data_IF_417727131144
#
_entry.id   IF_417727131144
#
_cell.length_a   1.000
_cell.length_b   1.000
_cell.length_c   1.000
_cell.angle_alpha   90.00
_cell.angle_beta   90.00
_cell.angle_gamma   90.00
#
_symmetry.space_group_name_H-M   'P 1'
#
loop_
_entity.id
_entity.type
_entity.pdbx_description
1 polymer ?
#
# COMPACT_ATOMS: atom_id res chain seq x y z
N UNK A 1 -12.77 -7.87 8.63
CA UNK A 1 -12.26 -7.47 7.44
C UNK A 1 -10.80 -7.45 7.47
N UNK A 2 -10.49 -8.09 5.83
CA UNK A 2 -9.29 -8.29 5.58
C UNK A 2 -8.72 -7.00 5.07
N UNK A 3 -7.57 -6.72 5.62
CA UNK A 3 -6.95 -5.30 5.34
C UNK A 3 -5.21 -5.88 5.15
N UNK A 4 -5.18 -5.20 3.44
CA UNK A 4 -3.61 -5.63 3.52
C UNK A 4 -2.57 -3.94 3.92
N UNK A 5 -1.75 -4.20 4.47
CA UNK A 5 -0.63 -3.18 4.52
C UNK A 5 0.92 -3.68 3.96
N UNK A 6 1.13 -2.91 2.84
CA UNK A 6 2.17 -2.82 2.38
C UNK A 6 3.24 -1.84 3.08
N UNK A 7 4.09 -2.14 3.90
CA UNK A 7 5.22 -1.27 4.62
C UNK A 7 6.25 -2.23 5.55
N UNK A 8 7.49 -1.31 5.44
CA UNK A 8 8.61 -2.02 6.30
C UNK A 8 8.77 -2.22 7.47
N UNK A 9 8.50 -0.39 7.60
CA UNK A 9 8.89 0.23 8.90
C UNK A 9 8.45 -0.63 10.21
N UNK A 10 9.20 -1.29 11.14
CA UNK A 10 8.71 -1.64 12.13
C UNK A 10 7.74 -1.03 13.51
N UNK A 11 8.19 0.48 13.42
CA UNK A 11 7.82 1.24 14.50
C UNK A 11 6.15 1.50 13.78
N UNK A 12 6.35 1.39 12.20
CA UNK A 12 4.72 1.97 11.58
C UNK A 12 3.88 0.92 11.86
N UNK A 13 4.65 -0.44 11.48
CA UNK A 13 3.74 -1.94 11.58
C UNK A 13 2.88 -1.74 13.02
N UNK A 14 3.82 -1.74 13.97
CA UNK A 14 3.14 -1.90 15.28
C UNK A 14 2.00 -0.88 15.26
N UNK A 15 2.28 0.41 15.23
CA UNK A 15 1.05 1.29 14.74
C UNK A 15 -0.28 0.87 14.08
N UNK A 16 0.02 -0.10 12.94
CA UNK A 16 -1.10 -0.55 12.52
C UNK A 16 -1.78 -1.30 12.51
N UNK A 17 -0.83 -2.48 13.54
CA UNK A 17 -1.49 -3.23 14.25
C UNK A 17 -2.22 -2.85 15.71
N UNK A 18 -2.04 -2.12 16.18
CA UNK A 18 -2.32 -1.11 17.23
C UNK A 18 -4.17 -0.73 16.92
N UNK A 19 -3.69 0.13 15.84
CA UNK A 19 -5.26 0.57 14.78
C UNK A 19 -6.63 -0.85 14.62
N UNK A 20 -5.90 -1.29 13.99
CA UNK A 20 -6.53 -2.34 13.28
C UNK A 20 -6.57 -3.89 13.96
N UNK A 21 -6.60 -3.71 15.45
CA UNK A 21 -6.17 -4.88 16.34
C UNK A 21 -7.78 -5.80 15.98
N UNK A 22 -8.65 -5.67 15.73
CA UNK A 22 -10.10 -5.98 15.63
C UNK A 22 -10.28 -6.50 13.92
N UNK A 23 -9.34 -6.68 13.27
CA UNK A 23 -9.72 -6.83 11.97
C UNK A 23 -8.24 -7.76 11.73
N UNK A 24 -8.34 -8.88 10.51
CA UNK A 24 -7.15 -9.64 9.61
C UNK A 24 -6.09 -8.22 9.22
N UNK A 25 -5.21 -8.35 9.36
CA UNK A 25 -4.06 -7.64 8.98
C UNK A 25 -3.18 -8.54 8.13
N UNK A 26 -2.94 -8.26 6.95
CA UNK A 26 -1.94 -9.09 5.90
C UNK A 26 -0.91 -8.18 6.03
N UNK A 27 0.35 -8.40 6.53
CA UNK A 27 1.48 -7.57 6.21
C UNK A 27 2.60 -7.94 5.34
N UNK A 28 2.96 -6.94 4.65
CA UNK A 28 4.26 -7.52 3.70
C UNK A 28 5.32 -6.41 3.70
N UNK A 29 6.39 -6.24 3.38
CA UNK A 29 7.67 -5.68 3.02
C UNK A 29 8.28 -5.83 1.46
N UNK A 30 7.21 -6.76 0.85
CA UNK A 30 7.75 -7.20 -0.50
C UNK A 30 6.80 -6.98 -1.32
N UNK A 31 7.09 -6.43 -2.69
CA UNK A 31 6.13 -6.56 -3.79
C UNK A 31 4.91 -7.93 -4.16
N UNK A 32 6.27 -8.59 -4.58
CA UNK A 32 5.70 -9.84 -4.86
C UNK A 32 5.17 -10.51 -3.85
N UNK A 33 5.50 -10.85 -2.52
CA UNK A 33 4.66 -11.28 -1.75
C UNK A 33 3.31 -10.98 -1.81
N UNK A 34 3.29 -9.76 -1.78
CA UNK A 34 1.87 -8.66 -1.29
C UNK A 34 1.03 -8.92 -2.50
N UNK A 35 1.49 -8.91 -4.10
CA UNK A 35 1.08 -9.36 -5.30
C UNK A 35 0.22 -11.13 -4.91
N UNK A 36 1.24 -11.91 -4.60
CA UNK A 36 0.55 -13.05 -4.28
C UNK A 36 -0.46 -13.14 -3.59
N UNK A 37 -0.36 -12.46 -1.95
CA UNK A 37 -1.45 -12.61 -1.91
C UNK A 37 -3.21 -12.20 -2.44
N UNK A 38 -2.29 -11.11 -3.24
CA UNK A 38 -3.66 -10.25 -4.05
C UNK A 38 -4.30 -11.05 -4.95
N UNK A 39 -3.81 -12.55 -5.14
CA UNK A 39 -4.44 -13.45 -6.20
C UNK A 39 -5.25 -13.98 -5.32
N UNK A 40 -5.32 -14.64 -4.28
CA UNK A 40 -5.48 -15.41 -3.52
C UNK A 40 -6.94 -14.67 -2.12
N UNK A 41 -7.10 -13.24 -1.81
CA UNK A 41 -8.06 -12.92 -0.98
C UNK A 41 -8.46 -11.82 -2.01
N UNK A 42 -9.39 -11.47 -1.40
CA UNK A 42 -9.41 -9.47 -1.78
C UNK A 42 -9.95 -9.09 -0.59
N UNK A 43 -9.01 -7.98 -0.81
CA UNK A 43 -8.87 -7.01 0.18
C UNK A 43 -9.88 -5.40 0.43
N UNK A 44 -10.88 -5.74 1.31
CA UNK A 44 -11.66 -4.52 0.90
C UNK A 44 -10.75 -2.99 0.93
N UNK A 45 -9.54 -2.97 1.99
CA UNK A 45 -9.04 -1.98 1.88
C UNK A 45 -7.75 -2.50 1.97
N UNK A 46 -6.76 -1.45 1.32
CA UNK A 46 -4.88 -1.71 1.17
C UNK A 46 -4.47 -0.03 1.79
N UNK A 47 -3.22 -0.17 2.86
CA UNK A 47 -2.42 0.65 3.54
C UNK A 47 -1.37 0.59 2.36
N UNK A 48 -0.92 0.99 1.40
CA UNK A 48 0.25 1.42 1.05
C UNK A 48 1.26 2.35 0.83
N UNK A 49 2.51 1.74 1.09
CA UNK A 49 3.74 2.79 1.45
C UNK A 49 3.90 2.76 -0.23
N UNK A 50 5.04 3.27 -0.24
CA UNK A 50 5.97 3.72 -1.63
C UNK A 50 7.70 3.13 -1.63
N UNK A 51 8.12 3.57 -0.32
CA UNK A 51 9.91 3.17 -0.06
C UNK A 51 9.68 1.77 0.91
N UNK A 52 9.99 1.01 0.57
CA UNK A 52 10.21 0.07 1.34
C UNK A 52 12.06 -0.42 0.75
N UNK A 53 12.09 -1.72 1.54
CA UNK A 53 13.73 -2.15 1.93
C UNK A 53 14.48 -1.66 2.54
N UNK A 54 13.76 -0.59 3.56
CA UNK A 54 14.70 0.61 4.86
C UNK A 54 15.34 1.30 3.90
N UNK A 55 14.81 1.74 2.78
CA UNK A 55 15.08 3.06 1.69
C UNK A 55 14.35 3.74 2.28
N UNK A 56 14.34 5.41 1.82
CA UNK A 56 13.61 6.60 1.74
C UNK A 56 13.96 7.19 0.64
N UNK A 57 12.98 8.06 -0.10
CA UNK A 57 12.99 8.97 -1.60
C UNK A 57 13.46 7.86 -2.89
N UNK A 58 12.82 6.43 -2.70
CA UNK A 58 13.02 5.65 -3.76
C UNK A 58 12.52 6.01 -5.13
N UNK A 59 12.88 5.61 -5.85
CA UNK A 59 12.42 5.83 -7.62
C UNK A 59 11.50 4.74 -8.25
N UNK A 60 10.26 5.18 -8.33
CA UNK A 60 8.99 4.85 -8.69
C UNK A 60 9.74 3.61 -9.84
N UNK A 61 11.30 3.53 -10.26
CA UNK A 61 11.35 2.50 -11.10
C UNK A 61 11.82 1.24 -10.77
N UNK A 62 12.55 1.60 -9.18
CA UNK A 62 12.76 0.12 -8.61
C UNK A 62 11.58 -1.01 -8.46
N UNK A 63 11.70 -1.95 -8.22
CA UNK A 63 10.84 -3.14 -8.49
C UNK A 63 9.94 -3.43 -7.07
N UNK A 64 10.77 -2.91 -6.03
CA UNK A 64 10.27 -3.36 -5.05
C UNK A 64 9.57 -1.93 -4.40
N UNK A 65 8.77 -1.13 -4.96
CA UNK A 65 8.10 0.13 -4.20
C UNK A 65 6.55 0.08 -4.52
N UNK A 66 5.98 0.70 -3.77
CA UNK A 66 4.53 0.45 -3.83
C UNK A 66 4.30 1.20 -5.03
N UNK A 67 5.22 1.91 -5.97
CA UNK A 67 4.14 2.42 -7.03
C UNK A 67 4.07 0.67 -8.50
N UNK A 68 4.95 0.16 -8.07
CA UNK A 68 5.33 -0.77 -8.57
C UNK A 68 4.11 -1.94 -8.34
N UNK A 69 3.85 -2.41 -7.03
CA UNK A 69 2.98 -2.88 -6.97
C UNK A 69 1.14 -2.80 -6.85
N UNK A 70 1.10 -1.56 -6.91
CA UNK A 70 -0.09 -0.85 -7.93
C UNK A 70 -0.03 -1.40 -8.86
N UNK A 71 0.72 -1.26 -10.41
CA UNK A 71 1.10 -1.48 -11.38
C UNK A 71 0.75 -2.78 -11.71
N UNK A 72 1.27 -4.00 -10.79
CA UNK A 72 0.88 -5.44 -10.87
C UNK A 72 -0.40 -5.37 -10.39
N UNK A 73 -1.11 -4.74 -9.69
CA UNK A 73 -2.43 -5.55 -9.66
C UNK A 73 -3.35 -4.68 -10.52
N UNK A 74 -3.11 -3.67 -10.90
CA UNK A 74 -4.25 -2.52 -12.16
C UNK A 74 -3.96 -3.70 -13.45
N UNK A 75 -2.73 -4.09 -14.01
CA UNK A 75 -2.07 -4.88 -15.19
C UNK A 75 -3.18 -6.13 -15.27
N UNK A 76 -3.43 -7.08 -13.65
CA UNK A 76 -3.33 -7.81 -13.30
C UNK A 76 -4.88 -8.09 -13.43
N UNK A 77 -5.85 -7.28 -13.30
CA UNK A 77 -7.57 -6.91 -12.81
C UNK A 77 -7.45 -7.37 -11.45
N UNK A 78 -6.58 -7.25 -10.73
CA UNK A 78 -6.94 -8.17 -9.10
C UNK A 78 -7.74 -6.42 -8.25
N UNK A 79 -8.11 -6.83 -7.02
CA UNK A 79 -8.42 -5.79 -6.03
C UNK A 79 -9.02 -4.16 -6.82
N UNK A 80 -9.90 -4.85 -7.92
CA UNK A 80 -10.75 -3.65 -8.44
C UNK A 80 -12.02 -2.69 -7.10
N UNK A 81 -12.81 -3.55 -6.58
CA UNK A 81 -13.17 -3.56 -5.45
C UNK A 81 -12.76 -2.42 -4.18
N UNK A 82 -11.29 -2.82 -4.03
CA UNK A 82 -10.56 -2.53 -2.91
C UNK A 82 -10.80 -0.72 -2.75
N UNK A 83 -10.81 -0.06 -1.77
CA UNK A 83 -10.17 1.16 -1.29
C UNK A 83 -8.87 1.23 -1.01
N UNK A 84 -7.54 1.87 -1.55
CA UNK A 84 -6.63 1.85 -1.50
C UNK A 84 -6.01 3.68 -0.84
N UNK A 85 -5.88 3.58 0.44
CA UNK A 85 -5.17 4.40 1.37
C UNK A 85 -3.27 4.52 0.86
N UNK A 86 -2.86 5.40 0.81
CA UNK A 86 -1.59 5.71 0.44
C UNK A 86 -1.10 6.67 1.57
N UNK A 87 0.02 5.65 2.23
CA UNK A 87 0.52 6.73 3.49
C UNK A 87 1.93 6.80 3.32
N UNK A 88 2.44 7.09 2.13
CA UNK A 88 3.77 7.13 1.76
C UNK A 88 4.12 9.05 2.25
N UNK A 89 5.38 9.09 2.84
CA UNK A 89 6.29 10.37 2.95
C UNK A 89 6.67 10.98 1.40
N UNK A 90 6.93 10.20 0.89
CA UNK A 90 7.52 10.14 -0.41
C UNK A 90 6.72 11.24 -1.46
N UNK A 91 6.53 12.47 -1.28
CA UNK A 91 5.94 12.82 -2.15
C UNK A 91 5.47 12.70 -3.79
N UNK A 92 6.50 12.35 -4.78
CA UNK A 92 6.99 12.22 -5.51
C UNK A 92 6.54 10.66 -5.66
N UNK A 93 6.79 9.63 -5.14
CA UNK A 93 6.18 8.51 -5.87
C UNK A 93 4.79 8.13 -4.80
N UNK A 94 4.04 8.45 -3.64
CA UNK A 94 2.59 8.99 -3.73
C UNK A 94 1.88 9.65 -4.90
N UNK A 95 2.39 10.74 -5.37
CA UNK A 95 1.28 11.18 -6.58
C UNK A 95 1.60 10.25 -7.52
N UNK A 96 2.73 9.58 -7.74
CA UNK A 96 2.63 8.53 -9.23
C UNK A 96 1.43 7.55 -8.84
N UNK A 97 1.74 7.04 -7.79
CA UNK A 97 0.43 6.05 -7.30
C UNK A 97 -0.93 6.20 -7.23
N UNK A 98 -1.04 7.57 -6.71
CA UNK A 98 -2.13 8.21 -6.87
C UNK A 98 -3.03 8.17 -8.26
N UNK A 99 -2.19 9.17 -9.19
CA UNK A 99 -2.36 9.44 -10.35
C UNK A 99 -2.49 7.75 -11.22
N UNK A 100 -1.67 7.09 -10.64
CA UNK A 100 -2.01 5.82 -11.53
C UNK A 100 -3.36 5.16 -11.07
N UNK A 101 -3.60 4.86 -10.14
CA UNK A 101 -4.81 4.20 -9.53
C UNK A 101 -6.00 5.01 -10.01
N UNK A 102 -5.80 6.45 -9.85
CA UNK A 102 -7.17 7.03 -10.47
C UNK A 102 -7.73 7.06 -11.99
N UNK A 103 -6.17 7.40 -12.59
CA UNK A 103 -6.16 6.99 -14.14
C UNK A 103 -6.90 5.66 -14.63
N UNK A 104 -6.80 4.32 -13.72
CA UNK A 104 -7.21 3.06 -14.15
C UNK A 104 -8.60 3.39 -13.37
N UNK A 105 -9.59 4.28 -12.47
CA UNK A 105 -10.73 3.97 -12.28
C UNK A 105 -10.71 3.13 -10.76
N UNK A 106 -9.68 3.25 -10.21
CA UNK A 106 -9.82 3.07 -8.65
C UNK A 106 -9.77 3.78 -7.70
N UNK A 107 -10.59 3.07 -6.51
CA UNK A 107 -10.91 4.64 -5.72
C UNK A 107 -9.39 4.35 -4.76
N UNK A 108 -9.08 5.57 -4.67
CA UNK A 108 -7.76 5.99 -4.03
C UNK A 108 -7.59 7.55 -3.03
N UNK A 109 -6.50 7.16 -1.94
CA UNK A 109 -6.42 8.53 -0.96
C UNK A 109 -5.46 8.21 -0.57
N UNK A 110 -4.18 9.80 -0.92
CA UNK A 110 -3.14 9.72 0.13
C UNK A 110 -3.49 10.37 1.27
N UNK A 111 -2.89 9.59 2.47
CA UNK A 111 -3.12 10.08 3.76
C UNK A 111 -1.44 9.88 4.14
N UNK A 112 -0.30 10.99 4.31
CA UNK A 112 0.69 10.93 4.71
C UNK A 112 1.11 10.26 6.16
N UNK A 113 1.47 9.35 6.51
CA UNK A 113 1.51 8.36 7.57
C UNK A 113 1.67 9.02 8.99
N UNK A 114 1.77 10.03 9.56
CA UNK A 114 2.18 11.04 10.19
C UNK A 114 0.35 10.88 10.57
N UNK A 115 -0.30 11.30 9.47
CA UNK A 115 -1.72 12.05 10.26
C UNK A 115 -2.51 10.65 9.99
N UNK A 116 -2.07 9.35 9.58
CA UNK A 116 -2.99 8.29 10.23
C UNK A 116 -2.42 8.16 11.75
N UNK A 117 -1.20 8.46 11.84
CA UNK A 117 -0.69 7.64 13.19
C UNK A 117 -1.53 8.59 14.48
N UNK A 118 -1.70 9.40 14.25
CA UNK A 118 -2.27 10.49 15.54
C UNK A 118 -3.56 9.42 16.06
N UNK A 119 -4.08 9.02 15.09
CA UNK A 119 -5.53 8.36 15.73
C UNK A 119 -5.24 6.69 16.15
#
# INVERSE_FOLDING_TARGET
MKILLLEDNPYRIEKFKELFKNQELFIFDDVQDAFLACKENEFPVMFLDHDLDQKIWVDSNEENTGYQFVKKIVEAGLQKESLCYIHSMNPIGANKMLNYLLDNGRDCIWIPCHLIMKY
#
